data_IF_862790121991
#
_entry.id   IF_862790121991
#
_cell.length_a   1.000
_cell.length_b   1.000
_cell.length_c   1.000
_cell.angle_alpha   90.00
_cell.angle_beta   90.00
_cell.angle_gamma   90.00
#
_symmetry.space_group_name_H-M   'P 1'
#
loop_
_entity.id
_entity.type
_entity.pdbx_description
1 polymer ?
#
# COMPACT_ATOMS: atom_id res chain seq x y z
N UNK A 1 -23.10 -0.65 -12.11
CA UNK A 1 -22.87 -1.80 -12.78
C UNK A 1 -21.37 -1.69 -13.11
N UNK A 2 -20.82 -2.23 -12.05
CA UNK A 2 -19.47 -1.94 -11.89
C UNK A 2 -18.34 -2.79 -11.64
N UNK A 3 -17.86 -3.28 -13.31
CA UNK A 3 -17.77 -4.46 -13.97
C UNK A 3 -15.87 -4.25 -13.44
N UNK A 4 -15.53 -2.94 -13.73
CA UNK A 4 -14.25 -2.32 -13.84
C UNK A 4 -13.23 -2.64 -12.35
N UNK A 5 -14.32 -2.05 -11.60
CA UNK A 5 -13.62 -2.59 -9.79
C UNK A 5 -13.88 -3.97 -9.50
N UNK A 6 -14.70 -4.65 -9.64
CA UNK A 6 -14.65 -5.95 -9.92
C UNK A 6 -13.61 -6.75 -10.26
N UNK A 7 -13.08 -6.11 -11.62
CA UNK A 7 -11.87 -6.83 -11.83
C UNK A 7 -10.47 -6.63 -11.70
N UNK A 8 -10.63 -5.07 -11.07
CA UNK A 8 -8.95 -4.72 -10.62
C UNK A 8 -8.97 -5.20 -9.08
N UNK A 9 -10.14 -5.59 -8.25
CA UNK A 9 -9.55 -5.90 -7.44
C UNK A 9 -9.72 -7.69 -7.83
N UNK A 10 -10.50 -8.35 -8.22
CA UNK A 10 -9.94 -9.71 -8.78
C UNK A 10 -7.93 -9.92 -9.16
N UNK A 11 -8.05 -8.92 -9.96
CA UNK A 11 -6.52 -9.11 -9.91
C UNK A 11 -5.85 -8.65 -9.13
N UNK A 12 -5.34 -8.44 -8.30
CA UNK A 12 -5.14 -7.80 -7.34
C UNK A 12 -4.72 -8.97 -6.03
N UNK A 13 -6.06 -9.26 -6.23
CA UNK A 13 -6.35 -10.80 -5.08
C UNK A 13 -5.31 -11.87 -6.17
N UNK A 14 -5.46 -12.34 -6.95
CA UNK A 14 -4.97 -13.41 -7.85
C UNK A 14 -2.95 -12.83 -7.70
N UNK A 15 -3.23 -11.84 -7.92
CA UNK A 15 -1.63 -11.60 -7.55
C UNK A 15 -0.97 -11.91 -6.06
N UNK A 16 -2.03 -11.80 -5.00
CA UNK A 16 -1.48 -11.81 -3.99
C UNK A 16 -1.17 -12.83 -3.69
N UNK A 17 -2.08 -13.99 -4.63
CA UNK A 17 -1.56 -15.55 -4.36
C UNK A 17 -0.23 -15.79 -4.44
N UNK A 18 -0.18 -15.76 -5.92
CA UNK A 18 1.37 -15.27 -6.68
C UNK A 18 2.42 -15.21 -5.30
N UNK A 19 2.65 -14.33 -4.67
CA UNK A 19 3.21 -13.68 -3.39
C UNK A 19 3.47 -14.85 -2.52
N UNK A 20 1.78 -15.90 -2.04
CA UNK A 20 1.83 -16.22 -1.17
C UNK A 20 2.41 -17.49 -1.66
N UNK A 21 1.95 -18.18 -3.22
CA UNK A 21 2.88 -19.16 -3.36
C UNK A 21 4.73 -19.33 -3.08
N UNK A 22 4.70 -18.01 -3.14
CA UNK A 22 6.42 -18.55 -3.43
C UNK A 22 6.99 -17.98 -1.76
N UNK A 23 5.49 -17.85 -0.47
CA UNK A 23 5.97 -18.09 0.76
C UNK A 23 7.08 -16.53 1.09
N UNK A 24 6.77 -15.38 0.14
CA UNK A 24 7.68 -14.61 0.67
C UNK A 24 6.51 -13.39 1.23
N UNK A 25 7.63 -13.41 2.97
CA UNK A 25 7.34 -12.47 3.76
C UNK A 25 7.62 -11.28 2.89
N UNK A 26 6.95 -10.00 2.98
CA UNK A 26 6.96 -8.95 2.02
C UNK A 26 6.91 -7.25 3.00
N UNK A 27 6.63 -7.73 4.64
CA UNK A 27 7.07 -6.71 5.49
C UNK A 27 8.75 -6.42 5.92
N UNK A 28 9.49 -7.70 5.47
CA UNK A 28 10.50 -6.71 5.91
C UNK A 28 11.26 -6.20 4.75
N UNK A 29 11.67 -6.65 3.69
CA UNK A 29 11.29 -6.27 2.25
C UNK A 29 11.26 -5.09 2.18
N UNK A 30 9.61 -4.70 2.28
CA UNK A 30 9.47 -2.80 2.54
C UNK A 30 9.94 -2.36 3.36
N UNK A 31 10.55 -2.42 4.64
CA UNK A 31 10.77 -1.73 5.44
C UNK A 31 12.51 -1.77 5.08
N UNK A 32 13.12 -2.35 5.00
CA UNK A 32 14.46 -2.28 3.93
C UNK A 32 14.46 -1.47 2.82
N UNK A 33 13.79 -1.46 2.06
CA UNK A 33 13.58 -0.38 0.71
C UNK A 33 13.06 1.04 1.50
N UNK A 34 11.98 1.08 1.93
CA UNK A 34 11.52 1.98 2.93
C UNK A 34 12.93 3.05 3.89
N UNK A 35 13.15 2.44 4.37
CA UNK A 35 14.25 2.74 5.41
C UNK A 35 15.40 3.33 4.49
N UNK A 36 15.62 2.56 3.30
CA UNK A 36 16.63 3.06 2.47
C UNK A 36 16.21 4.59 1.83
N UNK A 37 15.34 4.64 1.30
CA UNK A 37 14.07 5.44 0.58
C UNK A 37 14.28 7.03 1.62
N UNK A 38 13.68 6.94 2.81
CA UNK A 38 13.58 7.92 4.00
C UNK A 38 14.05 7.36 5.42
N UNK A 39 15.24 7.57 5.22
CA UNK A 39 16.33 7.24 7.14
C UNK A 39 15.67 7.70 8.13
N UNK A 40 15.37 9.08 7.95
CA UNK A 40 15.07 9.23 9.21
C UNK A 40 13.64 8.95 9.76
N UNK A 41 12.75 8.30 8.72
CA UNK A 41 11.64 8.13 9.46
C UNK A 41 12.26 6.55 10.30
N UNK A 42 13.08 6.03 10.64
CA UNK A 42 13.30 4.71 11.15
C UNK A 42 13.00 5.08 12.68
N UNK A 43 13.18 6.49 13.21
CA UNK A 43 12.98 6.52 14.62
C UNK A 43 11.05 6.81 14.97
N UNK A 44 10.39 7.06 13.67
CA UNK A 44 8.94 6.74 14.20
C UNK A 44 8.31 5.23 14.32
N UNK A 45 9.36 4.44 14.51
CA UNK A 45 8.70 2.93 14.51
C UNK A 45 9.22 2.30 15.71
N UNK A 46 8.85 2.98 16.98
CA UNK A 46 8.93 2.31 18.51
C UNK A 46 8.95 1.24 18.59
N UNK A 47 7.89 0.37 18.44
CA UNK A 47 7.96 -1.18 18.90
C UNK A 47 8.24 -1.92 16.90
N UNK A 48 9.03 -1.74 16.19
CA UNK A 48 8.87 -2.31 14.74
C UNK A 48 8.37 -3.12 14.51
N UNK A 49 9.05 -4.49 15.42
CA UNK A 49 8.18 -5.81 14.62
C UNK A 49 6.15 -5.78 14.81
N UNK A 50 5.62 -4.77 15.40
CA UNK A 50 4.19 -4.59 15.56
C UNK A 50 3.91 -3.71 14.54
N UNK A 51 4.51 -2.57 14.36
CA UNK A 51 4.39 -1.37 14.18
C UNK A 51 4.28 -1.37 12.65
N UNK A 52 5.83 -2.12 12.06
CA UNK A 52 5.47 -3.01 10.36
C UNK A 52 4.68 -3.42 9.82
N UNK A 53 4.39 -4.36 10.72
CA UNK A 53 3.19 -5.50 10.03
C UNK A 53 2.17 -4.47 10.11
N UNK A 54 1.49 -3.77 10.78
CA UNK A 54 0.41 -3.11 11.10
C UNK A 54 0.23 -1.91 9.76
N UNK A 55 1.53 -0.57 9.72
CA UNK A 55 1.37 -0.20 8.07
C UNK A 55 1.43 -1.05 6.90
N UNK A 56 1.92 -2.21 6.49
CA UNK A 56 1.88 -2.97 5.56
C UNK A 56 0.69 -3.32 5.46
N UNK A 57 -0.02 -3.94 6.37
CA UNK A 57 -1.44 -4.25 6.45
C UNK A 57 -2.79 -3.54 6.32
N UNK A 58 -2.57 -2.52 6.70
CA UNK A 58 -3.06 -1.08 6.86
C UNK A 58 -3.20 -0.45 5.28
N UNK A 59 -1.96 -0.27 4.20
CA UNK A 59 -2.08 -0.25 3.34
C UNK A 59 -2.57 -1.46 2.72
N UNK A 60 -2.04 -2.39 2.41
CA UNK A 60 -2.83 -3.60 1.57
C UNK A 60 -4.52 -3.41 1.73
N UNK A 61 -5.14 -3.24 3.22
CA UNK A 61 -6.19 -3.48 3.53
C UNK A 61 -7.09 -2.46 2.70
N UNK A 62 -6.58 -0.39 2.95
CA UNK A 62 -7.32 0.19 2.26
C UNK A 62 -7.07 -0.20 0.81
N UNK A 63 -5.97 -0.50 -0.08
CA UNK A 63 -5.66 -0.23 -1.63
C UNK A 63 -6.91 -1.63 -1.89
N UNK A 64 -6.87 -2.47 -1.20
CA UNK A 64 -8.22 -3.69 -1.66
C UNK A 64 -9.71 -3.71 -1.60
N UNK A 65 -9.58 -2.93 -0.41
CA UNK A 65 -11.19 -2.46 -0.22
C UNK A 65 -11.33 -1.38 -1.07
N UNK A 66 -10.63 -0.09 -1.49
CA UNK A 66 -11.21 0.69 -2.28
C UNK A 66 -11.38 -0.14 -3.68
N UNK A 67 -10.22 -0.82 -4.29
CA UNK A 67 -10.30 -1.84 -5.46
C UNK A 67 -11.89 -2.30 -5.39
N UNK A 68 -12.47 -2.52 -4.10
CA UNK A 68 -13.98 -3.46 -3.92
C UNK A 68 -14.71 -2.47 -3.74
N UNK A 69 -14.65 -1.48 -4.44
CA UNK A 69 -15.55 -0.08 -4.20
C UNK A 69 -16.50 -0.05 -2.45
N UNK A 70 -15.62 0.13 -1.47
CA UNK A 70 -16.35 -0.02 0.09
C UNK A 70 -16.05 0.97 0.18
N UNK A 71 -17.10 1.91 1.01
CA UNK A 71 -17.41 2.97 0.59
C UNK A 71 -17.14 3.72 2.05
N UNK A 72 -16.46 3.04 2.85
CA UNK A 72 -15.92 3.90 4.18
C UNK A 72 -14.50 4.30 4.32
N UNK A 73 -13.74 3.50 2.85
CA UNK A 73 -12.38 3.92 2.61
C UNK A 73 -12.08 5.70 2.89
N UNK A 74 -12.84 6.44 1.75
CA UNK A 74 -12.35 7.88 2.37
C UNK A 74 -12.67 8.43 3.50
N UNK A 75 -13.75 7.93 4.72
CA UNK A 75 -13.44 8.34 5.88
C UNK A 75 -12.64 8.04 6.78
N UNK A 76 -12.06 6.46 6.86
CA UNK A 76 -10.75 6.09 7.01
C UNK A 76 -9.54 6.71 6.91
N UNK A 77 -9.47 7.17 6.17
CA UNK A 77 -8.33 8.12 4.93
C UNK A 77 -7.71 9.48 5.82
N UNK A 78 -9.28 10.09 5.65
CA UNK A 78 -8.84 11.19 6.70
C UNK A 78 -8.60 11.08 8.31
N UNK A 79 -9.27 10.08 8.54
CA UNK A 79 -8.32 10.00 10.31
C UNK A 79 -7.27 9.39 9.72
N UNK A 80 -6.56 8.47 8.97
CA UNK A 80 -5.12 8.34 9.21
C UNK A 80 -4.34 9.18 8.90
N UNK A 81 -4.90 9.96 7.68
CA UNK A 81 -4.03 11.38 7.13
C UNK A 81 -3.81 12.23 8.43
N UNK A 82 -4.75 12.09 9.58
CA UNK A 82 -5.05 12.93 10.70
C UNK A 82 -4.03 12.80 11.78
N UNK A 83 -3.71 11.06 12.12
CA UNK A 83 -2.97 10.44 12.92
C UNK A 83 -1.76 10.73 12.11
N UNK A 84 -1.08 10.57 10.94
CA UNK A 84 -0.06 10.67 10.58
C UNK A 84 0.62 12.26 10.82
N UNK A 85 -0.13 12.99 11.19
CA UNK A 85 0.67 14.59 11.35
C UNK A 85 1.64 14.11 13.13
N UNK A 86 0.94 13.58 13.69
CA UNK A 86 1.46 13.32 15.08
C UNK A 86 2.89 12.07 15.09
N UNK A 87 3.37 11.80 13.88
CA UNK A 87 4.47 11.01 13.71
C UNK A 87 5.58 12.40 12.98
N UNK A 88 4.85 13.26 12.95
CA UNK A 88 6.18 14.36 12.74
C UNK A 88 5.83 14.75 11.23
N UNK A 89 6.61 16.06 10.50
CA UNK A 89 6.13 16.23 9.25
C UNK A 89 6.81 15.25 8.07
N UNK A 90 5.95 14.61 7.74
CA UNK A 90 5.71 13.79 6.21
C UNK A 90 5.31 14.28 5.42
N UNK A 91 5.94 14.48 4.02
CA UNK A 91 6.25 15.58 3.02
C UNK A 91 5.00 14.76 2.59
N UNK A 92 3.95 15.54 1.70
CA UNK A 92 3.02 14.73 0.41
C UNK A 92 3.43 13.70 -0.37
N UNK A 93 4.16 13.46 -1.15
CA UNK A 93 5.14 13.28 -2.04
C UNK A 93 5.61 11.97 -1.51
N UNK A 94 6.47 11.74 -0.51
CA UNK A 94 6.16 10.44 0.42
C UNK A 94 4.90 9.23 0.52
N UNK A 95 4.40 9.77 0.46
CA UNK A 95 3.18 9.17 0.86
C UNK A 95 3.09 8.51 -0.91
N UNK A 96 2.90 8.80 -2.01
CA UNK A 96 2.73 8.67 -3.38
C UNK A 96 4.31 7.56 -3.20
N UNK A 97 5.57 7.59 -2.67
CA UNK A 97 6.73 7.10 -2.68
C UNK A 97 6.19 5.44 -1.80
N UNK A 98 5.69 5.55 -0.89
CA UNK A 98 5.52 4.85 0.17
C UNK A 98 4.55 3.28 -0.62
N UNK A 99 3.89 3.99 -1.16
CA UNK A 99 2.51 3.49 -2.49
C UNK A 99 3.18 2.72 -3.36
N UNK A 100 3.51 3.53 -3.85
CA UNK A 100 4.56 2.71 -5.06
C UNK A 100 5.28 1.70 -4.88
N UNK A 101 6.13 2.44 -3.24
CA UNK A 101 7.23 1.09 -3.07
C UNK A 101 6.38 -0.29 -2.65
N UNK A 102 5.59 -0.11 -2.28
CA UNK A 102 4.42 -1.60 -1.85
C UNK A 102 4.28 -1.90 -2.96
N UNK A 103 3.87 -1.34 -3.87
CA UNK A 103 3.58 -2.18 -5.29
C UNK A 103 4.57 -2.86 -5.73
N UNK A 104 6.33 -2.23 -5.81
CA UNK A 104 7.54 -2.60 -6.42
C UNK A 104 7.76 -4.17 -5.46
N UNK A 105 7.71 -3.98 -3.89
CA UNK A 105 7.70 -5.01 -3.34
C UNK A 105 6.67 -6.05 -3.93
N UNK A 106 5.39 -6.23 -4.11
CA UNK A 106 4.73 -6.88 -4.52
C UNK A 106 4.93 -7.80 -5.62
N UNK A 107 5.25 -6.71 -6.70
CA UNK A 107 5.52 -7.22 -7.59
C UNK A 107 7.08 -8.36 -8.04
N UNK A 108 8.04 -7.78 -7.41
CA UNK A 108 9.36 -8.31 -7.03
C UNK A 108 8.79 -9.59 -6.27
N UNK A 109 7.82 -9.95 -5.27
CA UNK A 109 7.75 -10.80 -4.43
C UNK A 109 6.34 -11.77 -5.00
N UNK A 110 6.10 -11.85 -6.04
CA UNK A 110 5.30 -12.48 -7.03
C UNK A 110 5.85 -13.19 -7.92
N UNK A 111 7.39 -12.67 -8.06
CA UNK A 111 8.22 -12.74 -9.40
C UNK A 111 7.49 -13.11 -10.78
N UNK A 112 7.78 -14.09 -11.62
CA UNK A 112 7.63 -14.24 -12.99
C UNK A 112 5.98 -14.08 -13.65
N UNK A 113 5.36 -14.58 -12.16
CA UNK A 113 4.07 -14.55 -12.39
C UNK A 113 3.33 -13.19 -12.44
N UNK A 114 3.84 -11.78 -11.85
CA UNK A 114 3.39 -10.93 -12.14
C UNK A 114 3.45 -10.19 -13.60
N UNK A 115 2.34 -9.95 -13.95
CA UNK A 115 2.08 -9.71 -15.49
C UNK A 115 1.63 -7.73 -15.60
N UNK A 116 2.00 -7.36 -16.79
CA UNK A 116 1.30 -5.98 -17.08
C UNK A 116 0.02 -5.13 -16.27
N UNK A 117 -0.93 -6.46 -16.21
CA UNK A 117 -2.58 -6.60 -15.99
C UNK A 117 -2.23 -6.32 -13.84
N UNK A 118 -1.62 -6.92 -13.48
CA UNK A 118 -1.35 -7.13 -12.36
C UNK A 118 -1.09 -5.71 -12.02
N UNK A 119 -0.01 -5.26 -12.62
CA UNK A 119 0.88 -3.92 -12.32
C UNK A 119 0.10 -2.98 -12.58
N UNK A 120 -0.68 -2.65 -13.70
CA UNK A 120 -1.35 -1.85 -13.69
C UNK A 120 -2.66 -1.65 -12.30
N UNK A 121 -3.42 -2.56 -12.31
CA UNK A 121 -4.62 -2.81 -11.42
C UNK A 121 -3.78 -2.01 -9.94
N UNK A 122 -2.82 -2.26 -9.31
CA UNK A 122 -2.16 -2.05 -8.14
C UNK A 122 -1.99 -0.63 -8.37
N UNK A 123 -1.22 0.28 -9.29
CA UNK A 123 -0.85 1.29 -9.52
C UNK A 123 -1.67 2.31 -9.82
N UNK A 124 -2.81 1.80 -10.47
CA UNK A 124 -4.20 2.35 -10.65
C UNK A 124 -4.62 3.27 -9.00
N UNK A 125 -4.90 1.63 -8.03
CA UNK A 125 -5.48 1.60 -7.10
C UNK A 125 -4.64 2.71 -6.09
N UNK A 126 -3.22 2.61 -6.02
CA UNK A 126 -2.35 2.86 -5.48
C UNK A 126 -2.20 4.80 -5.97
N UNK A 127 -2.86 5.35 -7.39
CA UNK A 127 -3.46 6.54 -7.86
C UNK A 127 -4.11 7.57 -6.82
N UNK A 128 -5.56 6.14 -6.58
CA UNK A 128 -6.70 6.58 -6.40
C UNK A 128 -6.32 6.75 -5.15
N UNK A 129 -6.23 6.12 -4.41
CA UNK A 129 -5.89 6.12 -2.34
C UNK A 129 -5.07 7.39 -2.40
N UNK A 130 -4.07 7.39 -3.38
CA UNK A 130 -3.10 8.87 -3.24
C UNK A 130 -4.06 10.11 -2.97
N UNK A 131 -4.88 10.24 -4.25
CA UNK A 131 -5.37 10.91 -4.73
C UNK A 131 -6.39 11.44 -3.32
N UNK A 132 -7.29 10.50 -2.46
CA UNK A 132 -7.81 11.04 -1.38
C UNK A 132 -7.29 11.04 -0.32
N UNK A 133 -5.67 10.50 -0.12
CA UNK A 133 -4.99 11.36 0.76
C UNK A 133 -4.53 12.67 0.52
N UNK A 134 -4.04 13.37 -0.97
CA UNK A 134 -3.51 14.48 -0.96
C UNK A 134 -4.89 15.43 -0.82
N UNK A 135 -5.94 14.96 -0.67
CA UNK A 135 -7.34 15.58 -0.52
C UNK A 135 -7.82 15.85 1.08
N UNK A 136 -6.53 15.36 2.04
CA UNK A 136 -7.46 15.36 3.40
C UNK A 136 -5.72 15.80 4.07
N UNK A 137 -4.46 15.85 3.24
CA UNK A 137 -3.28 16.31 3.77
C UNK A 137 -3.84 17.91 3.69
#
# INVERSE_FOLDING_TARGET
MDTALDTRHALMLASLDLVAERGVDIVPRYFARFYAAFPGDEVNFHNRAASQGAMVNEMLTMLLAQAAGEQWVPMIMRAQVTTHYTHGEIALSQYRDALTLLVDVLAEAAGPGWTDVHDQAWREEAETLFALIARHY
#
